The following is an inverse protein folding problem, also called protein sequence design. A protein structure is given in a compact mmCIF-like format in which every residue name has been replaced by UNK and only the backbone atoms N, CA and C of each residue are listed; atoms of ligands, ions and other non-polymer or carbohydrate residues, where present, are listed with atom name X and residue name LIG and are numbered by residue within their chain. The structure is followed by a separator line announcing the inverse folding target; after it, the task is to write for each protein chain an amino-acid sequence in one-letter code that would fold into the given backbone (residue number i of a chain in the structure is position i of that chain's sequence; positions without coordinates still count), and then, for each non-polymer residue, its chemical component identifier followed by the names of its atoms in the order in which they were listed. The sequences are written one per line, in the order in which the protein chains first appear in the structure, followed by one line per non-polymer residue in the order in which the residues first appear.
data_IF_662197321717
#
_entry.id   IF_662197321717
#
_cell.length_a   1.000
_cell.length_b   1.000
_cell.length_c   1.000
_cell.angle_alpha   90.00
_cell.angle_beta   90.00
_cell.angle_gamma   90.00
#
_symmetry.space_group_name_H-M   'P 1'
#
loop_
_entity.id
_entity.type
_entity.pdbx_description
1 polymer ?
#
# COMPACT_ATOMS: atom_id res chain seq x y z
N UNK A 1 -21.18 -4.92 -31.91
CA UNK A 1 -20.64 -5.93 -31.75
C UNK A 1 -21.32 -6.64 -30.45
N UNK A 2 -21.55 -7.85 -29.81
CA UNK A 2 -21.61 -8.10 -28.79
C UNK A 2 -20.59 -7.47 -27.52
N UNK A 3 -21.16 -6.98 -26.40
CA UNK A 3 -20.38 -6.34 -25.13
C UNK A 3 -18.73 -7.75 -25.09
N UNK A 4 -19.44 -8.62 -24.84
CA UNK A 4 -18.43 -9.32 -25.25
C UNK A 4 -17.50 -9.88 -25.48
N UNK A 5 -17.65 -10.01 -27.02
CA UNK A 5 -16.83 -9.78 -28.29
C UNK A 5 -15.80 -8.41 -28.01
N UNK A 6 -16.15 -7.55 -28.01
CA UNK A 6 -15.25 -6.44 -27.81
C UNK A 6 -14.52 -6.45 -27.00
N UNK A 7 -15.11 -6.59 -25.29
CA UNK A 7 -13.89 -6.69 -24.72
C UNK A 7 -13.07 -7.58 -25.28
N UNK A 8 -13.41 -8.81 -25.10
CA UNK A 8 -11.65 -9.61 -25.78
C UNK A 8 -11.20 -9.03 -26.42
N UNK A 9 -11.81 -8.73 -28.00
CA UNK A 9 -11.09 -7.53 -28.79
C UNK A 9 -10.11 -6.48 -27.99
N UNK A 10 -10.90 -5.74 -27.06
CA UNK A 10 -9.52 -5.03 -26.41
C UNK A 10 -8.46 -5.69 -25.44
N UNK A 11 -8.47 -6.92 -24.92
CA UNK A 11 -8.15 -7.52 -24.02
C UNK A 11 -6.76 -8.34 -24.81
N UNK A 12 -7.05 -8.83 -26.24
CA UNK A 12 -6.19 -9.45 -27.16
C UNK A 12 -5.10 -8.41 -27.59
N UNK A 13 -5.41 -6.99 -27.94
CA UNK A 13 -4.72 -6.03 -28.41
C UNK A 13 -3.88 -5.40 -27.25
N UNK A 14 -4.33 -5.34 -25.90
CA UNK A 14 -3.15 -4.81 -24.82
C UNK A 14 -2.68 -6.26 -24.66
N UNK A 15 -2.77 -7.32 -24.67
CA UNK A 15 -2.13 -7.98 -24.36
C UNK A 15 -0.92 -8.32 -25.34
N UNK A 16 -1.44 -8.68 -26.81
CA UNK A 16 -0.29 -8.11 -27.72
C UNK A 16 0.78 -7.00 -27.24
N UNK A 17 0.05 -5.99 -26.85
CA UNK A 17 1.37 -4.80 -26.52
C UNK A 17 1.77 -4.78 -25.40
N UNK A 18 1.24 -6.01 -24.38
CA UNK A 18 2.25 -6.15 -23.07
C UNK A 18 3.48 -7.14 -23.35
N UNK A 19 3.22 -7.83 -24.54
CA UNK A 19 4.54 -8.57 -25.05
C UNK A 19 4.96 -8.58 -25.51
N UNK A 20 5.03 -7.17 -26.61
CA UNK A 20 6.10 -6.21 -27.04
C UNK A 20 6.74 -5.63 -25.72
N UNK A 21 6.55 -4.99 -24.89
CA UNK A 21 7.19 -4.21 -23.88
C UNK A 21 7.76 -5.42 -23.33
N UNK A 22 7.51 -6.59 -22.62
CA UNK A 22 8.28 -7.45 -22.09
C UNK A 22 9.63 -7.83 -22.44
N UNK A 23 9.46 -7.89 -23.89
CA UNK A 23 10.36 -8.43 -24.97
C UNK A 23 11.50 -7.12 -25.24
N UNK A 24 10.73 -5.94 -25.62
CA UNK A 24 12.00 -4.89 -25.62
C UNK A 24 12.72 -5.00 -24.36
N UNK A 25 11.97 -5.24 -22.69
CA UNK A 25 12.63 -4.84 -21.78
C UNK A 25 13.78 -5.78 -21.91
N UNK A 26 14.05 -7.23 -21.87
CA UNK A 26 14.80 -7.80 -22.42
C UNK A 26 15.95 -7.70 -23.33
N UNK A 27 16.26 -6.92 -23.86
CA UNK A 27 16.79 -6.78 -25.35
C UNK A 27 18.43 -6.05 -24.53
N UNK A 28 19.40 -6.77 -24.92
CA UNK A 28 20.85 -6.42 -24.74
C UNK A 28 20.96 -5.09 -24.96
N UNK A 29 20.97 -4.95 -26.11
CA UNK A 29 21.22 -3.68 -26.85
C UNK A 29 20.04 -3.11 -27.50
N UNK A 30 19.29 -2.08 -26.51
CA UNK A 30 18.12 -2.04 -26.95
C UNK A 30 18.16 -0.47 -28.15
N UNK A 31 17.26 -0.43 -29.13
CA UNK A 31 17.30 1.33 -29.55
C UNK A 31 16.60 1.39 -28.45
N UNK A 32 16.36 3.17 -29.15
CA UNK A 32 16.08 4.11 -28.17
C UNK A 32 14.55 3.81 -27.24
N UNK A 33 13.57 3.28 -28.31
CA UNK A 33 11.83 2.99 -28.15
C UNK A 33 12.15 1.96 -26.90
N UNK A 34 12.86 0.42 -27.43
CA UNK A 34 13.02 -0.43 -26.49
C UNK A 34 13.67 0.12 -25.14
N UNK A 35 14.27 0.82 -25.08
CA UNK A 35 15.30 1.41 -24.24
C UNK A 35 14.47 1.95 -22.84
N UNK A 36 13.25 2.48 -23.58
CA UNK A 36 11.83 3.01 -22.51
C UNK A 36 11.43 1.87 -22.04
N UNK A 37 11.36 0.57 -22.41
CA UNK A 37 10.68 -0.44 -21.34
C UNK A 37 11.91 -1.10 -20.39
N UNK A 38 13.05 -0.60 -20.26
CA UNK A 38 14.12 -1.47 -19.22
C UNK A 38 13.77 -1.72 -18.60
N UNK A 39 14.20 -3.16 -17.51
CA UNK A 39 14.15 -3.46 -16.85
C UNK A 39 15.08 -3.77 -15.66
N UNK A 40 16.42 -3.24 -16.19
CA UNK A 40 18.00 -3.60 -15.77
C UNK A 40 18.13 -3.49 -14.21
N UNK A 41 17.71 -2.53 -13.65
CA UNK A 41 17.36 -2.09 -12.13
C UNK A 41 16.97 -3.18 -11.55
N UNK A 42 15.72 -3.66 -11.55
CA UNK A 42 15.13 -4.86 -11.10
C UNK A 42 15.64 -6.15 -11.42
N UNK A 43 16.46 -6.19 -12.83
CA UNK A 43 17.52 -7.41 -12.82
C UNK A 43 18.83 -7.56 -11.99
N UNK A 44 19.42 -6.24 -11.47
CA UNK A 44 20.57 -6.57 -10.74
C UNK A 44 20.06 -6.34 -9.15
N UNK A 45 18.88 -6.19 -8.43
CA UNK A 45 18.20 -6.74 -7.46
C UNK A 45 17.25 -7.92 -6.93
N UNK A 46 17.29 -8.92 -8.06
CA UNK A 46 16.75 -9.93 -8.42
C UNK A 46 16.46 -10.73 -6.50
N UNK A 47 17.02 -10.90 -5.79
CA UNK A 47 16.62 -10.96 -3.98
C UNK A 47 15.90 -9.91 -3.18
N UNK A 48 15.66 -8.93 -3.99
CA UNK A 48 14.31 -7.72 -3.58
C UNK A 48 13.12 -8.16 -4.59
N UNK A 49 13.28 -9.20 -5.39
CA UNK A 49 11.72 -9.32 -6.10
C UNK A 49 11.38 -10.80 -5.85
N UNK A 50 9.70 -10.38 -5.06
CA UNK A 50 9.00 -11.85 -4.92
C UNK A 50 8.90 -12.76 -5.83
N UNK A 51 8.89 -12.22 -6.88
CA UNK A 51 8.80 -13.29 -7.95
C UNK A 51 9.83 -12.40 -9.33
N UNK A 52 10.50 -13.55 -10.15
CA UNK A 52 11.59 -13.20 -10.74
C UNK A 52 10.82 -12.80 -12.02
N UNK A 53 9.82 -13.06 -11.93
CA UNK A 53 8.91 -12.61 -13.64
C UNK A 53 8.29 -11.51 -13.57
N UNK A 54 7.98 -10.58 -12.29
CA UNK A 54 7.72 -9.31 -12.13
C UNK A 54 8.36 -8.31 -11.55
N UNK A 55 8.67 -7.80 -12.57
CA UNK A 55 9.79 -6.52 -12.66
C UNK A 55 9.31 -5.07 -12.92
N UNK A 56 9.84 -4.49 -12.33
CA UNK A 56 9.86 -2.88 -11.86
C UNK A 56 10.81 -2.46 -13.52
N UNK A 57 9.94 -1.28 -14.19
CA UNK A 57 10.68 -0.35 -14.75
C UNK A 57 11.39 0.24 -14.24
N UNK A 58 12.55 0.44 -15.04
CA UNK A 58 13.90 1.72 -14.27
C UNK A 58 12.86 3.34 -14.70
N UNK A 59 12.26 3.39 -15.26
CA UNK A 59 11.93 4.97 -15.61
C UNK A 59 11.64 5.59 -14.14
N UNK A 60 10.37 4.47 -14.48
CA UNK A 60 9.57 4.65 -12.96
C UNK A 60 9.55 4.16 -11.75
N UNK A 61 11.28 3.35 -11.27
CA UNK A 61 11.23 2.49 -10.13
C UNK A 61 11.22 3.38 -9.10
N UNK A 62 10.47 2.87 -7.92
CA UNK A 62 10.93 3.57 -6.60
C UNK A 62 12.10 3.30 -5.75
N UNK A 63 12.63 3.96 -5.55
CA UNK A 63 14.15 3.93 -4.44
C UNK A 63 14.13 4.84 -3.27
N UNK A 64 14.34 4.51 -2.34
CA UNK A 64 13.91 4.98 -0.96
C UNK A 64 15.61 5.39 -0.36
N UNK A 65 16.11 6.15 -0.32
CA UNK A 65 17.54 6.61 0.33
C UNK A 65 19.05 5.47 -0.30
N UNK A 66 18.66 5.01 -2.05
CA UNK A 66 19.10 4.34 -2.91
C UNK A 66 18.68 2.85 -2.68
N UNK A 67 17.88 2.49 -1.74
CA UNK A 67 17.67 1.24 -1.74
C UNK A 67 16.33 1.02 -3.05
N UNK A 68 16.70 0.20 -3.45
CA UNK A 68 15.45 -0.34 -4.56
C UNK A 68 14.05 -1.09 -3.60
N UNK A 69 13.07 -0.98 -4.17
CA UNK A 69 12.06 -1.72 -4.06
C UNK A 69 11.68 -2.03 -4.94
N UNK A 70 10.90 -3.15 -5.58
CA UNK A 70 10.26 -3.20 -6.46
C UNK A 70 8.47 -2.55 -6.64
N UNK A 71 8.77 -1.57 -7.28
CA UNK A 71 7.33 -0.35 -6.96
C UNK A 71 7.90 0.17 -8.31
N UNK A 72 6.60 0.98 -8.74
CA UNK A 72 6.91 1.82 -9.79
C UNK A 72 5.74 3.05 -9.41
N UNK A 73 6.38 4.07 -9.63
CA UNK A 73 4.74 5.41 -9.98
C UNK A 73 4.25 5.23 -11.01
N UNK A 74 2.99 5.12 -11.14
CA UNK A 74 1.80 4.59 -12.15
C UNK A 74 1.00 6.05 -12.05
N UNK A 75 0.67 6.82 -13.52
CA UNK A 75 0.06 7.55 -13.97
C UNK A 75 -0.94 7.24 -14.22
N UNK A 76 -2.37 7.57 -14.36
CA UNK A 76 -3.39 7.16 -14.93
C UNK A 76 -4.08 7.70 -16.33
N UNK A 77 -2.78 8.77 -16.27
CA UNK A 77 -3.14 9.83 -17.83
C UNK A 77 -3.63 11.13 -17.35
N UNK A 78 -4.73 10.87 -16.29
CA UNK A 78 -5.58 12.33 -16.22
C UNK A 78 -5.25 12.56 -15.04
N UNK A 79 -3.93 12.95 -14.17
CA UNK A 79 -3.66 13.38 -13.42
C UNK A 79 -3.35 12.83 -12.08
N UNK A 80 -3.87 11.43 -12.23
CA UNK A 80 -3.76 10.56 -10.52
C UNK A 80 -2.48 10.23 -10.55
N UNK A 81 -1.68 10.27 -9.66
CA UNK A 81 -0.19 9.66 -9.35
C UNK A 81 -0.70 8.13 -8.32
N UNK A 82 -0.09 7.04 -8.86
CA UNK A 82 -0.20 5.76 -8.04
C UNK A 82 1.29 5.18 -7.53
N UNK A 83 1.26 4.59 -6.82
CA UNK A 83 2.71 3.01 -6.54
C UNK A 83 2.03 2.52 -6.81
N UNK A 84 2.15 1.62 -7.67
CA UNK A 84 2.27 -0.10 -8.11
C UNK A 84 3.46 -0.88 -7.35
N UNK A 85 3.00 -1.69 -6.63
CA UNK A 85 4.25 -2.42 -5.67
C UNK A 85 3.79 -4.03 -5.05
N UNK A 86 4.75 -4.98 -5.46
CA UNK A 86 4.47 -6.45 -5.06
C UNK A 86 4.02 -5.91 -3.40
N UNK A 87 3.88 -6.92 -2.91
CA UNK A 87 3.78 -7.05 -1.34
C UNK A 87 5.53 -6.98 -0.70
N UNK A 88 6.12 -6.39 -0.06
CA UNK A 88 7.33 -6.32 0.41
C UNK A 88 7.62 -7.65 0.90
N UNK A 89 9.42 -8.44 0.74
CA UNK A 89 9.70 -9.06 1.50
C UNK A 89 9.98 -8.31 2.54
N UNK A 90 9.89 -9.80 4.16
CA UNK A 90 10.27 -9.34 5.08
C UNK A 90 11.85 -8.16 5.19
N UNK A 91 12.43 -8.26 4.28
CA UNK A 91 14.38 -7.68 4.02
C UNK A 91 14.02 -5.94 3.91
N UNK A 92 12.57 -5.54 3.14
CA UNK A 92 12.04 -4.40 2.71
C UNK A 92 10.63 -3.49 3.48
N UNK A 93 10.64 -4.53 4.45
CA UNK A 93 9.67 -3.56 5.65
C UNK A 93 9.46 -1.90 5.54
N UNK A 94 10.94 -2.12 6.37
CA UNK A 94 11.25 -0.37 6.70
C UNK A 94 11.21 0.71 5.23
N UNK A 95 12.09 -0.34 4.28
CA UNK A 95 11.82 0.44 3.23
C UNK A 95 10.59 0.83 2.52
N UNK A 96 9.81 0.02 2.47
CA UNK A 96 8.63 0.13 1.83
C UNK A 96 7.48 1.46 2.72
N UNK A 97 7.57 0.71 4.08
CA UNK A 97 7.07 2.06 4.73
C UNK A 97 7.35 3.76 4.46
N UNK A 98 9.44 3.89 4.81
CA UNK A 98 9.80 4.93 4.44
C UNK A 98 9.52 5.46 3.30
N UNK A 99 9.21 4.20 1.99
CA UNK A 99 8.64 4.86 0.80
C UNK A 99 7.21 5.67 0.64
N UNK A 100 6.55 5.34 1.82
CA UNK A 100 4.76 6.07 1.63
C UNK A 100 5.18 7.48 2.99
N UNK A 101 5.73 7.48 3.53
CA UNK A 101 5.96 8.40 4.72
C UNK A 101 6.56 9.30 4.35
N UNK A 102 8.18 9.31 3.54
CA UNK A 102 8.83 10.00 2.97
C UNK A 102 8.34 11.12 1.59
N UNK A 103 7.19 10.06 1.09
CA UNK A 103 7.18 10.68 -0.29
C UNK A 103 7.99 10.28 -1.26
N UNK A 104 8.87 9.26 -0.93
CA UNK A 104 10.33 9.30 -2.24
C UNK A 104 9.69 8.38 -3.26
N UNK A 105 8.51 7.84 -3.32
CA UNK A 105 8.36 7.13 -5.01
C UNK A 105 7.81 8.87 -5.50
N UNK A 106 6.75 9.87 -4.71
CA UNK A 106 6.51 10.66 -5.62
C UNK A 106 6.98 12.27 -5.47
N UNK A 107 7.88 11.96 -5.05
CA UNK A 107 8.88 13.13 -4.26
C UNK A 107 7.89 14.08 -3.76
N UNK A 108 6.91 13.99 -3.53
CA UNK A 108 6.20 14.66 -2.64
C UNK A 108 5.78 13.49 -0.98
N UNK A 109 5.80 14.36 0.28
CA UNK A 109 5.73 13.95 1.35
C UNK A 109 4.09 13.68 1.26
N UNK A 110 3.12 12.62 1.74
CA UNK A 110 1.71 12.64 1.31
C UNK A 110 1.24 13.37 2.89
N UNK A 111 0.14 13.98 2.72
CA UNK A 111 -0.98 14.36 4.39
C UNK A 111 -1.36 12.92 4.37
N UNK A 112 -1.55 12.11 3.64
CA UNK A 112 -2.49 10.69 4.13
C UNK A 112 -1.87 9.41 2.79
N UNK A 113 -1.62 8.75 3.61
CA UNK A 113 -1.80 7.33 2.50
C UNK A 113 -2.91 6.47 2.72
N UNK A 114 -3.26 6.05 1.64
CA UNK A 114 -4.31 4.88 1.01
C UNK A 114 -3.40 3.63 0.61
N UNK A 115 -3.13 2.27 1.52
CA UNK A 115 -2.67 1.26 1.10
C UNK A 115 -3.78 -0.03 0.64
N UNK A 116 -3.68 -0.32 -0.62
CA UNK A 116 -4.75 -1.23 -0.94
C UNK A 116 -4.07 -2.60 -1.20
N UNK A 117 -3.95 -3.68 -0.37
CA UNK A 117 -3.57 -5.24 -0.59
C UNK A 117 -5.11 -6.03 -0.57
N UNK A 118 -4.15 -6.52 -2.51
CA UNK A 118 -5.87 -7.46 -3.41
C UNK A 118 -5.60 -8.84 -3.34
N UNK A 119 -4.50 -9.34 -2.31
CA UNK A 119 -4.01 -10.83 -2.13
C UNK A 119 -4.30 -11.13 -0.82
N UNK A 120 -4.31 -12.42 -0.57
CA UNK A 120 -4.22 -13.14 0.41
C UNK A 120 -2.62 -12.94 1.50
N UNK A 121 -2.14 -13.84 2.50
CA UNK A 121 -1.44 -13.74 2.96
C UNK A 121 -0.33 -15.02 1.74
N UNK A 122 -1.49 -16.14 1.94
CA UNK A 122 -1.39 -17.44 1.37
C UNK A 122 -2.30 -17.66 0.50
N UNK A 123 -2.38 -18.53 -0.75
CA UNK A 123 -3.21 -18.97 -2.14
C UNK A 123 -2.61 -19.76 -2.79
N UNK A 124 -3.67 -20.62 -1.83
CA UNK A 124 -3.25 -22.23 -3.15
C UNK A 124 -1.91 -22.54 -2.33
N UNK A 125 -2.13 -22.52 -1.02
CA UNK A 125 -0.25 -23.44 -0.32
C UNK A 125 0.99 -22.34 -0.68
N UNK A 126 0.35 -21.32 -1.28
CA UNK A 126 2.08 -20.55 -1.64
C UNK A 126 1.66 -19.22 -1.30
N UNK A 127 3.33 -18.64 -0.63
CA UNK A 127 2.65 -17.18 -0.02
C UNK A 127 3.33 -16.30 -0.93
N UNK A 128 2.09 -15.01 -0.77
CA UNK A 128 1.87 -14.14 -2.09
C UNK A 128 2.01 -12.78 -0.98
N UNK A 129 2.10 -12.63 0.51
CA UNK A 129 2.39 -11.55 1.38
C UNK A 129 2.99 -12.05 2.36
N UNK A 130 4.01 -11.38 2.83
CA UNK A 130 3.67 -11.38 4.21
C UNK A 130 3.17 -10.77 5.61
N UNK A 131 3.16 -11.17 7.06
CA UNK A 131 2.65 -9.94 7.31
C UNK A 131 3.20 -8.57 7.19
N UNK A 132 2.48 -7.71 6.31
CA UNK A 132 3.33 -6.30 6.42
C UNK A 132 2.30 -4.80 6.58
N UNK A 133 1.04 -5.80 6.66
CA UNK A 133 -0.04 -4.88 6.96
C UNK A 133 -0.62 -5.90 8.22
N UNK A 134 -0.95 -4.92 9.50
CA UNK A 134 -1.64 -5.59 10.49
C UNK A 134 -2.81 -6.23 10.43
N UNK A 135 -3.71 -7.32 10.52
CA UNK A 135 -4.76 -7.53 10.78
C UNK A 135 -6.05 -6.63 10.25
N UNK A 136 -5.69 -5.07 10.18
CA UNK A 136 -6.89 -4.32 9.98
C UNK A 136 -7.30 -3.88 11.10
N UNK A 137 -6.87 -4.37 12.75
CA UNK A 137 -7.63 -3.99 13.47
C UNK A 137 -6.39 -4.11 14.97
N UNK A 138 -5.35 -4.15 15.19
CA UNK A 138 -4.39 -3.75 16.67
C UNK A 138 -3.63 -2.41 15.77
N UNK A 139 -2.61 -2.64 14.95
CA UNK A 139 -2.07 -1.82 14.99
C UNK A 139 -2.50 -0.75 13.82
N UNK A 140 -3.27 -1.15 12.95
CA UNK A 140 -4.40 0.02 12.23
C UNK A 140 -5.58 0.87 13.18
N UNK A 141 -5.82 0.15 14.12
CA UNK A 141 -7.00 1.10 15.36
C UNK A 141 -6.24 1.81 16.09
N UNK A 142 -4.82 1.76 16.02
CA UNK A 142 -3.60 2.41 17.07
C UNK A 142 -3.28 3.70 16.01
N UNK A 143 -3.13 3.27 14.92
CA UNK A 143 -2.66 4.37 13.86
C UNK A 143 -3.97 5.08 13.74
N UNK A 144 -4.56 4.77 13.16
CA UNK A 144 -6.31 5.68 13.30
C UNK A 144 -6.39 6.36 14.61
N UNK A 145 -6.45 5.91 15.57
CA UNK A 145 -6.60 6.39 16.81
C UNK A 145 -5.61 7.65 17.34
N UNK A 146 -4.09 7.29 16.93
CA UNK A 146 -3.54 8.64 16.92
C UNK A 146 -3.48 9.80 15.97
N UNK A 147 -3.65 9.24 14.97
CA UNK A 147 -3.90 10.11 13.86
C UNK A 147 -5.23 11.16 14.02
N UNK A 148 -6.09 10.99 14.12
CA UNK A 148 -7.76 11.41 14.99
C UNK A 148 -7.26 12.17 16.08
N UNK A 149 -6.09 11.54 16.75
CA UNK A 149 -5.90 12.53 18.06
C UNK A 149 -5.04 13.66 17.75
N UNK A 150 -4.25 13.69 16.95
CA UNK A 150 -3.41 14.73 16.40
C UNK A 150 -3.58 15.80 15.98
N UNK A 151 -5.35 15.50 14.91
CA UNK A 151 -6.21 17.06 14.09
C UNK A 151 -7.15 16.29 15.12
N UNK A 152 -7.84 17.30 16.55
CA UNK A 152 -9.36 16.52 16.72
C UNK A 152 -10.06 17.35 16.38
N UNK A 153 -10.91 16.36 15.78
CA UNK A 153 -12.97 16.98 15.53
C UNK A 153 -13.90 16.34 16.03
N UNK A 154 -15.12 16.77 16.02
CA UNK A 154 -16.47 16.43 17.17
C UNK A 154 -16.58 14.64 15.94
N UNK A 155 -16.46 14.08 17.06
CA UNK A 155 -17.12 12.83 17.13
C UNK A 155 -18.82 13.29 16.26
N UNK A 156 -18.92 12.80 15.28
CA UNK A 156 -20.05 12.75 14.66
C UNK A 156 -21.09 11.10 14.80
N UNK A 157 -20.60 10.17 15.08
CA UNK A 157 -20.97 8.46 14.90
C UNK A 157 -22.20 8.27 16.33
N UNK A 158 -22.88 8.46 15.95
CA UNK A 158 -23.94 7.74 16.64
C UNK A 158 -23.65 6.66 17.02
N UNK A 159 -23.47 6.15 18.52
CA UNK A 159 -23.31 4.44 18.78
C UNK A 159 -24.81 4.04 19.71
N UNK A 160 -25.74 2.68 19.31
CA UNK A 160 -26.59 2.86 19.64
C UNK A 160 -26.40 2.04 21.36
N UNK A 161 -25.32 2.22 22.21
CA UNK A 161 -24.66 2.04 23.41
C UNK A 161 -24.91 2.97 24.01
N UNK A 162 -25.03 2.42 25.46
CA UNK A 162 -25.00 3.91 26.15
C UNK A 162 -23.59 4.24 26.56
N UNK A 163 -23.59 6.21 26.75
CA UNK A 163 -22.36 6.41 26.87
C UNK A 163 -21.50 5.93 27.65
N UNK A 164 -20.28 6.58 27.45
CA UNK A 164 -18.88 5.69 28.25
C UNK A 164 -19.24 6.16 29.89
N UNK A 165 -18.84 5.25 31.25
CA UNK A 165 -19.06 5.59 32.26
C UNK A 165 -18.33 7.18 32.36
N UNK A 166 -19.30 8.24 33.56
CA UNK A 166 -18.70 9.72 34.18
C UNK A 166 -17.67 10.00 34.02
N UNK A 167 -16.22 9.05 34.35
CA UNK A 167 -15.01 8.87 34.91
C UNK A 167 -14.18 8.70 33.61
N UNK A 168 -14.91 8.59 32.30
CA UNK A 168 -14.15 8.48 30.87
C UNK A 168 -15.39 9.02 29.86
N UNK A 169 -15.68 10.00 30.41
CA UNK A 169 -16.69 11.06 29.55
C UNK A 169 -16.35 12.14 29.13
N UNK A 170 -14.60 12.37 29.49
CA UNK A 170 -13.93 13.31 28.79
C UNK A 170 -12.88 12.67 28.47
N UNK A 171 -12.50 11.50 28.17
CA UNK A 171 -11.48 10.91 28.07
C UNK A 171 -11.34 10.55 26.89
N UNK A 172 -10.38 11.51 26.02
CA UNK A 172 -10.20 11.56 24.41
C UNK A 172 -9.74 10.11 23.27
N UNK A 173 -9.12 9.38 24.44
CA UNK A 173 -8.56 8.44 24.27
C UNK A 173 -9.47 7.34 24.02
N UNK A 174 -10.18 6.89 25.04
CA UNK A 174 -11.39 6.24 24.97
C UNK A 174 -12.30 6.26 24.12
N UNK A 175 -13.16 7.72 24.04
CA UNK A 175 -13.81 8.63 23.15
C UNK A 175 -13.53 7.66 21.53
N UNK A 176 -12.17 7.93 21.24
CA UNK A 176 -11.46 8.01 19.95
C UNK A 176 -11.65 6.41 19.81
N UNK A 177 -11.10 5.71 20.51
CA UNK A 177 -11.42 4.07 20.40
C UNK A 177 -12.54 3.33 20.18
N UNK A 178 -13.70 4.74 20.98
CA UNK A 178 -14.88 3.96 20.63
C UNK A 178 -15.88 4.18 19.80
N UNK A 179 -15.67 5.42 19.61
CA UNK A 179 -16.21 5.53 18.10
C UNK A 179 -15.84 4.86 16.85
N UNK A 180 -14.09 4.52 17.11
CA UNK A 180 -13.62 3.85 15.67
C UNK A 180 -14.30 2.36 15.52
N UNK A 181 -14.48 1.77 16.61
CA UNK A 181 -14.95 0.36 16.92
C UNK A 181 -16.25 0.31 16.33
N UNK A 182 -17.24 1.20 16.29
CA UNK A 182 -18.45 1.44 15.43
C UNK A 182 -18.41 1.04 14.18
N UNK A 183 -17.32 1.23 13.54
CA UNK A 183 -17.08 1.34 12.27
C UNK A 183 -17.04 -0.50 12.07
N UNK A 184 -15.44 -0.59 12.82
CA UNK A 184 -15.18 -2.22 12.96
C UNK A 184 -14.59 -2.06 14.15
N UNK A 185 -14.80 -3.40 14.25
CA UNK A 185 -14.88 -4.32 15.65
C UNK A 185 -13.54 -4.45 16.10
N UNK A 186 -13.24 -4.62 17.34
CA UNK A 186 -11.54 -5.12 17.71
C UNK A 186 -10.51 -4.11 17.40
N UNK A 187 -10.78 -3.15 16.88
CA UNK A 187 -10.07 -1.88 16.34
C UNK A 187 -9.37 -1.67 17.69
N UNK A 188 -8.00 -1.69 18.15
CA UNK A 188 -7.01 -1.72 19.40
C UNK A 188 -7.33 -2.64 20.32
N UNK A 189 -6.39 -3.54 19.71
CA UNK A 189 -6.87 -5.12 20.25
C UNK A 189 -6.06 -5.66 21.85
N UNK A 190 -4.98 -4.72 22.33
CA UNK A 190 -4.53 -5.02 23.35
C UNK A 190 -4.23 -4.20 24.41
N UNK A 191 -4.28 -4.16 25.71
CA UNK A 191 -3.63 -2.98 26.63
C UNK A 191 -2.09 -2.42 25.86
N UNK A 192 -1.67 -3.00 25.46
CA UNK A 192 -0.17 -2.21 25.34
C UNK A 192 -0.57 -1.20 24.18
N UNK A 193 -1.32 -1.60 23.34
CA UNK A 193 -1.69 -1.12 22.05
C UNK A 193 -2.33 0.19 22.20
N UNK A 194 -3.94 -0.01 23.44
CA UNK A 194 -3.89 1.24 24.10
C UNK A 194 -3.06 2.20 25.07
N UNK A 195 -2.03 1.86 25.85
CA UNK A 195 -1.26 1.68 26.57
C UNK A 195 0.06 2.77 25.57
N UNK A 196 -0.11 2.62 24.49
CA UNK A 196 0.72 3.45 23.16
C UNK A 196 -0.11 4.69 22.67
N UNK A 197 -1.40 4.78 22.83
CA UNK A 197 -1.90 5.72 22.65
C UNK A 197 -2.11 6.58 23.38
N UNK A 198 -2.50 6.44 24.78
CA UNK A 198 -2.25 7.11 26.22
C UNK A 198 -0.65 7.94 26.29
N UNK A 199 0.27 7.12 25.79
CA UNK A 199 1.43 7.63 25.99
C UNK A 199 1.99 8.76 24.81
N UNK A 200 1.23 8.36 23.73
CA UNK A 200 1.61 9.41 22.23
C UNK A 200 0.55 10.75 21.98
N UNK A 201 -0.55 10.81 22.84
CA UNK A 201 -1.21 11.81 22.27
C UNK A 201 -0.65 13.05 23.39
#
# INVERSE_FOLDING_TARGET
MPQSKYIRQVYDILAERELIRLQAGQIPRPNAEQAFYSIRNSLKHRPDNRYSNILAYDRTAVSVEGRYINANVVTDGKGGEWVAAQAPLPSAFDTFYRALYLGSATNKKPNDVIMVQLTGWEERGMVKADPYISAGVGRTGTFIALSSLRQPGEVTLASPLPPLPNDLSQDSVALTVDAIRECRRMLVQTPEQLQLIYDMQ
#
